data_IF_288548458708
#
_entry.id   IF_288548458708
#
_cell.length_a   1.000
_cell.length_b   1.000
_cell.length_c   1.000
_cell.angle_alpha   90.00
_cell.angle_beta   90.00
_cell.angle_gamma   90.00
#
_symmetry.space_group_name_H-M   'P 1'
#
loop_
_entity.id
_entity.type
_entity.pdbx_description
1 polymer ?
#
# COMPACT_ATOMS: atom_id res chain seq x y z
N UNK A 1 21.55 19.27 -8.99
CA UNK A 1 20.00 20.55 -8.61
C UNK A 1 21.39 21.91 -8.96
N UNK A 2 22.82 21.59 -8.34
CA UNK A 2 23.93 22.71 -8.99
C UNK A 2 23.99 22.61 -10.37
N UNK A 3 23.93 22.06 -10.78
CA UNK A 3 24.25 22.00 -12.12
C UNK A 3 23.16 22.15 -13.22
N UNK A 4 21.61 22.32 -12.55
CA UNK A 4 20.62 22.52 -13.21
C UNK A 4 20.48 24.33 -13.10
N UNK A 5 21.09 24.99 -12.46
CA UNK A 5 20.89 26.14 -11.51
C UNK A 5 20.13 26.64 -11.00
N UNK A 6 19.46 25.34 -9.65
CA UNK A 6 18.88 25.22 -8.95
C UNK A 6 19.05 25.76 -7.40
N UNK A 7 18.91 26.79 -6.77
CA UNK A 7 19.35 26.98 -5.33
C UNK A 7 18.22 25.94 -4.24
N UNK A 8 18.60 25.40 -3.81
CA UNK A 8 17.87 24.57 -2.56
C UNK A 8 17.51 25.75 -1.51
N UNK A 9 16.98 26.18 -0.17
CA UNK A 9 17.00 26.78 0.82
C UNK A 9 16.07 25.97 1.85
N UNK A 10 16.62 25.36 2.58
CA UNK A 10 16.46 24.67 3.78
C UNK A 10 16.03 25.51 5.03
N UNK A 11 15.23 25.57 5.30
CA UNK A 11 14.88 26.33 6.91
C UNK A 11 14.05 25.10 8.13
N UNK A 12 15.23 24.55 9.02
CA UNK A 12 14.55 23.16 9.19
C UNK A 12 15.13 23.94 11.16
N UNK A 13 14.08 23.88 12.08
CA UNK A 13 14.18 24.17 13.16
C UNK A 13 14.31 22.49 14.24
N UNK A 14 15.57 22.41 14.59
CA UNK A 14 15.61 20.51 15.03
C UNK A 14 16.53 20.17 13.82
N UNK A 15 17.75 19.38 14.91
CA UNK A 15 19.05 18.62 14.56
C UNK A 15 18.32 17.50 13.32
N UNK A 16 17.45 16.93 13.44
CA UNK A 16 16.88 15.35 12.46
C UNK A 16 15.91 15.64 11.86
N UNK A 17 15.26 17.14 11.26
CA UNK A 17 14.34 17.40 10.69
C UNK A 17 14.58 17.08 8.92
N UNK A 18 15.86 17.38 8.85
CA UNK A 18 16.69 16.87 7.40
C UNK A 18 16.67 15.65 6.77
N UNK A 19 16.29 14.51 7.78
CA UNK A 19 16.99 12.98 7.71
C UNK A 19 17.01 12.63 6.64
N UNK A 20 17.54 11.58 6.24
CA UNK A 20 17.57 11.40 4.86
C UNK A 20 17.26 12.53 3.66
N UNK A 21 17.85 13.64 3.85
CA UNK A 21 16.96 14.42 2.65
C UNK A 21 17.85 13.84 1.17
N UNK A 22 17.16 13.96 0.15
CA UNK A 22 17.87 12.96 -0.97
C UNK A 22 18.78 14.05 -1.50
N UNK A 23 18.80 15.20 -1.52
CA UNK A 23 19.98 16.11 -1.95
C UNK A 23 20.76 16.65 -1.22
N UNK A 24 21.05 15.78 -0.47
CA UNK A 24 22.40 16.32 0.62
C UNK A 24 22.90 14.78 0.49
N UNK A 25 24.27 14.78 0.82
CA UNK A 25 25.26 13.08 1.17
C UNK A 25 24.49 12.68 2.32
N UNK A 26 24.45 11.74 2.03
CA UNK A 26 24.29 10.65 3.24
C UNK A 26 24.86 10.51 4.44
N UNK A 27 24.18 10.68 5.42
CA UNK A 27 24.96 10.74 6.93
C UNK A 27 25.12 9.01 7.76
N UNK A 28 26.20 8.66 7.93
CA UNK A 28 26.38 7.04 8.33
C UNK A 28 25.04 7.17 9.48
N UNK A 29 24.71 7.87 10.31
CA UNK A 29 24.08 7.95 12.04
C UNK A 29 22.81 7.97 11.32
N UNK A 30 22.00 8.60 10.20
CA UNK A 30 20.88 8.82 9.67
C UNK A 30 20.78 7.11 9.18
N UNK A 31 21.60 6.35 8.44
CA UNK A 31 21.69 5.19 7.88
C UNK A 31 21.15 4.11 8.96
N UNK A 32 21.84 4.03 10.04
CA UNK A 32 21.97 3.51 10.97
C UNK A 32 20.77 3.72 11.72
N UNK A 33 20.14 4.95 12.11
CA UNK A 33 19.13 5.05 12.61
C UNK A 33 17.67 4.53 12.17
N UNK A 34 17.68 4.43 10.50
CA UNK A 34 16.89 4.38 9.82
C UNK A 34 16.93 2.35 9.93
N UNK A 35 18.40 1.78 9.60
CA UNK A 35 18.15 0.17 10.24
C UNK A 35 17.62 0.31 11.57
N UNK A 36 18.12 0.89 12.38
CA UNK A 36 17.20 0.23 13.18
C UNK A 36 15.72 0.18 13.91
N UNK A 37 15.50 1.27 13.49
CA UNK A 37 14.36 1.48 13.12
C UNK A 37 13.25 0.67 12.22
N UNK A 38 13.81 -0.02 11.62
CA UNK A 38 13.61 -1.30 10.00
C UNK A 38 13.66 -2.18 11.09
N UNK A 39 14.62 -2.38 11.64
CA UNK A 39 14.72 -3.85 12.60
C UNK A 39 13.67 -4.00 13.37
N UNK A 40 13.25 -3.12 14.41
CA UNK A 40 12.10 -2.74 15.42
C UNK A 40 10.98 -3.29 14.90
N UNK A 41 10.83 -2.89 13.68
CA UNK A 41 8.99 -2.90 12.99
C UNK A 41 9.73 -4.16 12.06
N UNK A 42 10.20 -4.54 11.80
CA UNK A 42 10.09 -6.27 11.19
C UNK A 42 9.95 -7.31 12.24
N UNK A 43 10.82 -6.93 13.63
CA UNK A 43 10.80 -7.51 14.90
C UNK A 43 9.17 -7.78 15.24
N UNK A 44 8.80 -6.71 15.36
CA UNK A 44 6.66 -6.32 15.66
C UNK A 44 6.06 -7.05 14.60
N UNK A 45 6.61 -7.42 13.51
CA UNK A 45 5.59 -7.65 12.34
C UNK A 45 6.05 -9.47 12.55
N UNK A 46 7.32 -9.97 13.02
CA UNK A 46 7.30 -11.34 12.83
C UNK A 46 6.70 -11.67 14.28
N UNK A 47 7.06 -10.71 15.61
CA UNK A 47 6.32 -11.69 16.82
C UNK A 47 4.81 -11.47 16.68
N UNK A 48 4.02 -10.14 15.71
CA UNK A 48 2.42 -10.35 15.60
C UNK A 48 2.14 -11.57 14.81
N UNK A 49 3.12 -12.21 13.45
CA UNK A 49 2.78 -13.38 12.52
C UNK A 49 2.77 -14.08 13.44
N UNK A 50 3.76 -14.56 14.48
CA UNK A 50 3.88 -15.49 15.22
C UNK A 50 2.56 -15.73 16.04
N UNK A 51 2.80 -14.87 16.28
CA UNK A 51 1.11 -14.72 17.53
C UNK A 51 -0.13 -14.78 17.23
N UNK A 52 -0.30 -14.80 15.75
CA UNK A 52 -1.28 -15.29 15.26
C UNK A 52 -1.75 -16.42 14.15
N UNK A 53 -0.56 -17.24 14.15
CA UNK A 53 -0.46 -18.39 13.09
C UNK A 53 0.01 -19.70 14.05
N UNK A 54 0.53 -18.91 15.12
CA UNK A 54 0.64 -20.22 16.33
C UNK A 54 1.71 -21.46 15.55
N UNK A 55 1.17 -22.49 15.88
CA UNK A 55 1.59 -23.87 15.49
C UNK A 55 1.45 -23.63 13.92
N UNK A 56 0.75 -23.29 13.10
CA UNK A 56 0.74 -23.40 11.83
C UNK A 56 2.06 -23.26 10.46
N UNK A 57 2.64 -22.17 11.67
CA UNK A 57 3.75 -21.58 10.62
C UNK A 57 4.84 -22.83 10.53
N UNK A 58 5.62 -23.11 9.51
CA UNK A 58 6.67 -23.95 9.41
C UNK A 58 8.17 -23.51 10.10
N UNK A 59 8.08 -24.21 11.30
CA UNK A 59 9.52 -23.88 12.17
C UNK A 59 10.56 -24.02 11.36
N UNK A 60 10.77 -24.85 10.15
CA UNK A 60 11.83 -24.93 9.83
C UNK A 60 12.35 -23.91 9.32
N UNK A 61 11.01 -23.36 8.74
CA UNK A 61 11.24 -21.79 7.18
C UNK A 61 11.18 -20.98 7.55
N UNK A 62 11.18 -20.57 9.12
CA UNK A 62 10.98 -19.04 9.81
C UNK A 62 12.20 -17.91 9.30
N UNK A 63 13.38 -18.55 8.69
CA UNK A 63 14.16 -17.54 8.00
C UNK A 63 14.07 -17.07 6.53
N UNK A 64 13.37 -18.30 5.82
CA UNK A 64 12.64 -17.53 4.35
C UNK A 64 11.22 -17.18 4.70
N UNK A 65 10.77 -17.63 5.53
CA UNK A 65 9.25 -16.61 5.76
C UNK A 65 8.90 -15.48 5.78
N UNK A 66 10.25 -14.70 6.74
CA UNK A 66 10.56 -13.16 7.23
C UNK A 66 11.19 -13.02 6.50
N UNK A 67 12.08 -13.57 5.49
CA UNK A 67 13.04 -12.65 4.23
C UNK A 67 12.85 -11.96 3.46
N UNK A 68 11.61 -11.28 3.63
CA UNK A 68 11.08 -10.35 2.63
C UNK A 68 10.94 -10.86 1.29
N UNK A 69 10.90 -12.26 0.80
CA UNK A 69 10.51 -12.73 -0.30
C UNK A 69 9.02 -12.69 -0.53
N UNK A 70 8.50 -13.30 -1.78
CA UNK A 70 7.26 -13.46 -1.78
C UNK A 70 6.99 -14.61 -2.62
N UNK A 71 5.59 -15.41 -2.24
CA UNK A 71 5.30 -16.68 -2.96
C UNK A 71 3.87 -16.65 -3.40
N UNK A 72 3.90 -17.73 -4.51
CA UNK A 72 2.86 -18.09 -4.72
C UNK A 72 1.82 -18.81 -3.86
N UNK A 73 0.26 -19.04 -3.96
CA UNK A 73 -0.52 -19.50 -2.70
C UNK A 73 -0.17 -20.65 -2.30
N UNK A 74 0.20 -21.91 -3.09
CA UNK A 74 0.70 -22.73 -2.50
C UNK A 74 1.99 -22.84 -1.75
N UNK A 75 3.43 -22.35 -2.26
CA UNK A 75 3.83 -22.09 -1.55
C UNK A 75 3.35 -21.59 0.27
N UNK A 76 2.86 -20.41 -0.21
CA UNK A 76 2.21 -19.88 0.95
C UNK A 76 1.29 -20.94 1.92
N UNK A 77 0.36 -21.91 1.76
CA UNK A 77 0.19 -22.89 2.19
C UNK A 77 1.11 -23.97 3.13
N UNK A 78 2.54 -24.25 2.31
CA UNK A 78 3.59 -25.20 2.51
C UNK A 78 3.88 -24.70 4.07
N UNK A 79 4.56 -23.09 3.51
CA UNK A 79 4.63 -22.19 4.54
C UNK A 79 4.27 -21.73 5.55
N UNK A 80 3.03 -22.62 5.75
CA UNK A 80 1.80 -22.05 7.05
C UNK A 80 1.25 -20.91 6.98
N UNK A 81 1.41 -19.95 6.19
CA UNK A 81 1.25 -18.42 5.97
C UNK A 81 -0.19 -18.13 5.59
N UNK A 82 -1.09 -19.56 4.92
CA UNK A 82 -2.46 -19.53 4.13
C UNK A 82 -2.97 -20.82 4.80
N UNK A 83 -4.45 -20.65 5.03
CA UNK A 83 -4.99 -21.89 5.51
C UNK A 83 -5.38 -22.69 4.09
N UNK A 84 -5.35 -22.01 2.67
CA UNK A 84 -6.07 -23.02 1.92
C UNK A 84 -6.38 -21.94 0.43
N UNK A 85 -6.23 -22.43 -0.62
CA UNK A 85 -6.91 -21.70 -1.72
C UNK A 85 -8.60 -21.87 -2.24
N UNK A 86 -9.27 -20.78 -2.43
CA UNK A 86 -10.02 -20.78 -2.60
C UNK A 86 -10.53 -19.08 -2.88
N UNK A 87 -12.12 -19.15 -3.36
CA UNK A 87 -12.63 -18.20 -4.18
C UNK A 87 -13.48 -17.63 -2.37
N UNK A 88 -14.20 -16.37 -2.51
CA UNK A 88 -14.70 -16.07 -1.06
C UNK A 88 -16.00 -16.89 -1.08
N UNK A 89 -16.87 -17.08 -2.37
CA UNK A 89 -18.02 -17.32 -2.58
C UNK A 89 -17.92 -19.24 -2.07
N UNK A 90 -17.21 -20.06 -2.45
CA UNK A 90 -16.76 -21.27 -2.25
C UNK A 90 -16.57 -22.03 -0.91
N UNK A 91 -15.66 -20.59 0.14
CA UNK A 91 -15.51 -20.69 1.79
C UNK A 91 -16.67 -20.56 2.16
N UNK A 92 -17.12 -19.35 1.84
CA UNK A 92 -18.75 -18.90 2.55
C UNK A 92 -19.55 -20.35 1.92
N UNK A 93 -19.72 -20.93 1.41
CA UNK A 93 -20.72 -21.70 0.79
C UNK A 93 -20.58 -23.35 1.90
N UNK A 94 -18.89 -23.22 1.73
CA UNK A 94 -18.67 -24.64 2.71
C UNK A 94 -18.80 -24.23 3.97
N UNK A 95 -18.77 -22.87 4.18
CA UNK A 95 -18.41 -22.69 5.82
C UNK A 95 -20.10 -22.44 6.07
N UNK A 96 -21.05 -22.15 5.75
CA UNK A 96 -22.11 -21.71 6.08
C UNK A 96 -23.34 -22.36 5.38
N UNK A 97 -23.31 -23.05 4.35
CA UNK A 97 -23.51 -23.94 3.69
C UNK A 97 -24.69 -22.89 2.28
N UNK A 98 -25.10 -23.18 0.98
CA UNK A 98 -25.59 -23.02 -0.23
C UNK A 98 -26.57 -21.82 0.15
N UNK A 99 -26.70 -21.67 0.87
CA UNK A 99 -28.58 -20.45 1.15
C UNK A 99 -27.57 -19.40 1.81
N UNK A 100 -26.13 -18.99 2.61
CA UNK A 100 -25.17 -18.31 2.56
C UNK A 100 -25.04 -16.84 1.69
N UNK A 101 -25.77 -15.95 2.41
CA UNK A 101 -25.55 -14.65 1.89
C UNK A 101 -24.98 -13.20 1.95
N UNK A 102 -23.78 -13.40 1.36
CA UNK A 102 -22.62 -12.02 1.52
C UNK A 102 -23.75 -10.76 2.12
N UNK A 103 -23.46 -9.82 2.77
CA UNK A 103 -23.96 -8.75 2.75
C UNK A 103 -23.00 -7.63 2.89
N UNK A 104 -22.63 -7.14 1.71
CA UNK A 104 -21.79 -5.73 1.60
C UNK A 104 -22.21 -4.94 2.67
N UNK A 105 -21.57 -4.04 3.89
CA UNK A 105 -21.49 -3.32 4.56
C UNK A 105 -20.70 -2.02 4.26
N UNK A 106 -21.44 -1.55 3.28
CA UNK A 106 -21.17 0.19 2.99
C UNK A 106 -20.89 1.05 3.48
N UNK A 107 -20.05 2.21 3.60
CA UNK A 107 -20.17 3.46 4.63
C UNK A 107 -21.08 3.91 3.64
N UNK A 108 -22.62 4.25 4.08
CA UNK A 108 -23.63 5.28 3.38
C UNK A 108 -22.99 6.65 3.09
N UNK A 109 -22.79 6.64 2.10
CA UNK A 109 -22.51 7.84 1.75
C UNK A 109 -22.89 9.04 1.93
N UNK A 110 -23.19 10.23 2.58
CA UNK A 110 -23.62 11.33 3.01
C UNK A 110 -24.54 11.92 1.56
N UNK A 111 -26.07 12.28 1.94
CA UNK A 111 -26.74 12.86 0.70
C UNK A 111 -25.63 14.12 -0.18
N UNK A 112 -25.05 14.92 0.68
CA UNK A 112 -24.41 15.65 -0.17
C UNK A 112 -23.04 14.77 -0.70
N UNK A 113 -22.59 14.03 -0.60
CA UNK A 113 -21.40 13.44 -1.27
C UNK A 113 -21.88 12.10 -2.13
N UNK A 114 -23.08 11.94 -2.26
CA UNK A 114 -23.64 11.47 -3.14
C UNK A 114 -24.55 12.65 -4.41
N UNK A 115 -24.68 13.54 -4.20
CA UNK A 115 -24.94 14.36 -4.96
C UNK A 115 -23.62 14.99 -5.55
N UNK A 116 -22.49 15.33 -4.76
CA UNK A 116 -21.26 15.71 -5.70
C UNK A 116 -20.14 14.97 -6.49
N UNK A 117 -20.35 13.40 -5.98
CA UNK A 117 -19.56 12.44 -6.40
C UNK A 117 -20.44 11.96 -7.91
N UNK A 118 -21.82 12.50 -7.99
CA UNK A 118 -21.96 12.23 -9.47
C UNK A 118 -21.65 13.55 -10.40
N UNK A 119 -21.34 14.20 -10.09
CA UNK A 119 -20.61 16.00 -10.41
C UNK A 119 -19.38 15.75 -10.56
N UNK A 120 -18.20 14.53 -10.09
CA UNK A 120 -17.12 14.74 -10.15
C UNK A 120 -16.29 13.33 -10.98
N UNK A 121 -17.63 12.65 -11.88
CA UNK A 121 -17.54 11.34 -12.61
C UNK A 121 -17.17 12.21 -13.51
N UNK A 122 -17.92 13.07 -13.91
CA UNK A 122 -18.36 14.12 -15.35
C UNK A 122 -16.64 15.37 -15.29
N UNK A 123 -15.62 15.21 -14.63
CA UNK A 123 -14.82 16.54 -14.05
C UNK A 123 -13.67 16.01 -14.96
N UNK A 124 -13.43 14.65 -15.09
CA UNK A 124 -12.52 14.13 -15.59
C UNK A 124 -12.69 14.24 -17.17
N UNK A 125 -14.10 13.80 -17.72
CA UNK A 125 -14.40 13.62 -18.99
C UNK A 125 -14.57 15.21 -19.68
N UNK A 126 -14.81 16.02 -18.81
CA UNK A 126 -15.29 17.63 -18.99
C UNK A 126 -13.69 18.05 -19.36
N UNK A 127 -13.21 17.80 -18.72
CA UNK A 127 -11.61 18.40 -18.80
C UNK A 127 -10.98 17.73 -20.02
N UNK A 128 -10.72 16.62 -20.06
CA UNK A 128 -10.55 15.86 -21.20
C UNK A 128 -11.54 16.51 -22.42
N UNK A 129 -12.36 16.28 -22.49
CA UNK A 129 -13.04 17.45 -23.80
C UNK A 129 -12.84 18.66 -23.71
N UNK A 130 -12.11 19.38 -22.55
CA UNK A 130 -11.49 20.75 -23.10
C UNK A 130 -10.05 21.11 -23.59
N UNK A 131 -9.73 20.22 -22.81
CA UNK A 131 -8.12 19.75 -23.26
C UNK A 131 -8.19 19.20 -24.54
N UNK A 132 -9.70 18.41 -25.65
CA UNK A 132 -9.55 17.64 -26.74
C UNK A 132 -9.61 19.11 -27.61
N UNK A 133 -10.84 20.13 -27.12
CA UNK A 133 -11.42 20.95 -28.14
C UNK A 133 -10.23 21.97 -28.07
N UNK A 134 -9.40 22.17 -27.32
CA UNK A 134 -8.24 23.20 -27.04
C UNK A 134 -7.46 22.78 -27.96
N UNK A 135 -6.89 21.66 -28.24
CA UNK A 135 -5.90 20.84 -28.78
C UNK A 135 -6.52 21.49 -30.30
N UNK A 136 -7.86 20.73 -31.02
CA UNK A 136 -8.38 20.81 -32.14
C UNK A 136 -8.89 22.53 -32.40
N UNK A 137 -8.62 23.61 -31.55
CA UNK A 137 -9.09 24.64 -32.15
C UNK A 137 -7.79 25.56 -32.12
N UNK A 138 -6.74 25.16 -31.59
CA UNK A 138 -5.08 25.40 -32.19
C UNK A 138 -4.61 24.97 -33.75
N UNK A 139 -5.47 24.05 -33.92
CA UNK A 139 -5.33 23.27 -35.74
C UNK A 139 -6.27 24.12 -36.66
N UNK A 140 -7.58 24.72 -36.14
CA UNK A 140 -7.93 25.30 -37.24
C UNK A 140 -9.31 24.47 -37.22
N UNK A 141 -9.73 23.61 -36.48
CA UNK A 141 -10.35 22.57 -36.60
C UNK A 141 -11.39 22.55 -35.86
#
# INVERSE_FOLDING_TARGET
INKIGVERRVYTSGKSKSFLDPFKEEKVEDIERLKKIQEQIHDNFISYVKSRRGNKLNENNLEEIFSGLFWVGQKGIDLGLADGLGSINEIIENKFGKKAKIKIIDQKKSFLQRRFSSSLIDSDAVLQKIEEKALWSRYGL
#
